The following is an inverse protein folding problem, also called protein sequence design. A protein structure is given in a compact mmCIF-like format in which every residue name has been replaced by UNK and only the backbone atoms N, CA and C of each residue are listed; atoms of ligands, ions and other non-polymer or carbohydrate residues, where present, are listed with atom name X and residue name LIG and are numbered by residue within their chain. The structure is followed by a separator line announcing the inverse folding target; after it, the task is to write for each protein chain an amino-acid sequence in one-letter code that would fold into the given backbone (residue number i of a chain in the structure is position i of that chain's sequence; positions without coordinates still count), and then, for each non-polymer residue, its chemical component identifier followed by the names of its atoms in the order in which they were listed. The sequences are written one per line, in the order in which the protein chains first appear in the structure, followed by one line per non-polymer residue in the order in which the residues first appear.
data_IF_022519457831
#
_entry.id   IF_022519457831
#
_cell.length_a   1.000
_cell.length_b   1.000
_cell.length_c   1.000
_cell.angle_alpha   90.00
_cell.angle_beta   90.00
_cell.angle_gamma   90.00
#
_symmetry.space_group_name_H-M   'P 1'
#
loop_
_entity.id
_entity.type
_entity.pdbx_description
1 polymer ?
#
# COMPACT_ATOMS: atom_id res chain seq x y z
N UNK A 1 -1.81 2.05 -3.70
CA UNK A 1 -2.00 1.23 -5.44
C UNK A 1 -0.52 0.83 -5.41
N UNK A 2 0.29 1.89 -5.62
CA UNK A 2 2.17 1.26 -6.14
C UNK A 2 2.03 0.03 -5.18
N UNK A 3 2.47 0.47 -3.87
CA UNK A 3 2.42 -1.13 -2.82
C UNK A 3 1.99 -2.13 -3.09
N UNK A 4 0.40 -2.20 -3.59
CA UNK A 4 0.12 -3.03 -4.02
C UNK A 4 0.70 -3.97 -5.52
N UNK A 5 1.09 -2.97 -6.25
CA UNK A 5 2.29 -3.36 -6.97
C UNK A 5 3.64 -4.17 -6.99
N UNK A 6 4.16 -3.47 -6.00
CA UNK A 6 5.48 -4.24 -5.05
C UNK A 6 4.97 -5.39 -4.49
N UNK A 7 3.93 -5.45 -3.35
CA UNK A 7 3.71 -6.69 -2.89
C UNK A 7 3.40 -7.84 -4.33
N UNK A 8 2.64 -7.67 -5.12
CA UNK A 8 2.73 -8.60 -5.87
C UNK A 8 4.06 -8.91 -7.12
N UNK A 9 4.78 -8.31 -7.15
CA UNK A 9 6.04 -9.07 -7.56
C UNK A 9 6.96 -9.48 -6.35
N UNK A 10 6.76 -9.65 -5.13
CA UNK A 10 7.10 -10.07 -4.01
C UNK A 10 6.96 -10.87 -3.70
N UNK A 11 5.75 -11.41 -4.20
CA UNK A 11 5.33 -13.05 -3.96
C UNK A 11 5.42 -13.84 -5.35
N UNK A 12 6.05 -13.40 -6.42
CA UNK A 12 6.56 -14.24 -7.76
C UNK A 12 7.67 -15.09 -7.04
N UNK A 13 7.86 -16.33 -8.25
CA UNK A 13 8.52 -17.08 -7.40
C UNK A 13 10.03 -16.86 -7.65
N UNK A 14 10.71 -15.13 -8.47
CA UNK A 14 12.16 -15.11 -8.28
C UNK A 14 11.58 -13.52 -8.20
N UNK A 15 11.53 -13.33 -6.94
CA UNK A 15 10.98 -12.02 -6.53
C UNK A 15 12.47 -11.12 -6.80
N UNK A 16 12.07 -9.82 -6.95
CA UNK A 16 13.49 -9.08 -6.71
C UNK A 16 13.56 -8.45 -6.03
N UNK A 17 12.83 -8.26 -5.03
CA UNK A 17 13.37 -7.58 -3.72
C UNK A 17 12.88 -8.70 -2.41
N UNK A 18 13.11 -8.51 -1.40
CA UNK A 18 12.71 -8.90 -0.14
C UNK A 18 11.20 -8.49 0.31
N UNK A 19 11.49 -7.02 0.19
CA UNK A 19 10.88 -5.84 0.42
C UNK A 19 10.73 -4.86 -0.14
N UNK A 20 9.82 -4.05 -0.91
CA UNK A 20 9.54 -2.81 -0.81
C UNK A 20 8.32 -1.85 -0.60
N UNK A 21 8.53 -0.74 -0.36
CA UNK A 21 7.31 0.01 0.13
C UNK A 21 7.60 1.82 -0.43
N UNK A 22 6.82 2.29 -1.15
CA UNK A 22 6.82 3.57 -0.85
C UNK A 22 5.73 4.67 -0.35
N UNK A 23 6.07 5.92 0.10
CA UNK A 23 5.62 6.45 0.80
C UNK A 23 5.84 8.00 0.08
N UNK A 24 4.68 8.96 0.26
CA UNK A 24 4.85 10.27 0.27
C UNK A 24 4.84 10.90 1.47
N UNK A 25 5.58 12.03 1.86
CA UNK A 25 5.80 12.77 3.13
C UNK A 25 6.92 13.57 3.38
N UNK A 26 7.20 14.03 4.64
CA UNK A 26 8.32 14.37 4.62
C UNK A 26 9.54 13.58 4.55
N UNK A 27 10.90 14.51 4.12
CA UNK A 27 11.96 13.76 3.58
C UNK A 27 12.93 13.40 5.28
N UNK A 28 12.45 12.33 5.64
CA UNK A 28 13.54 12.27 7.16
C UNK A 28 12.54 13.04 7.82
N UNK A 29 13.45 13.96 8.82
CA UNK A 29 12.94 14.89 9.95
C UNK A 29 12.56 16.23 9.82
N UNK A 30 12.99 16.52 8.25
CA UNK A 30 12.80 18.12 7.81
C UNK A 30 11.22 18.21 7.75
N UNK A 31 11.10 19.35 8.10
CA UNK A 31 9.95 20.14 7.96
C UNK A 31 9.23 20.89 6.37
N UNK A 32 10.98 21.19 6.21
CA UNK A 32 10.94 22.05 4.80
C UNK A 32 10.94 21.42 3.44
N UNK A 33 10.84 20.23 3.90
CA UNK A 33 11.20 19.39 2.51
C UNK A 33 10.02 18.41 2.17
N UNK A 34 9.25 17.99 1.17
CA UNK A 34 8.63 16.72 1.21
C UNK A 34 9.18 16.03 0.17
N UNK A 35 9.34 14.66 0.21
CA UNK A 35 10.08 13.44 -0.66
C UNK A 35 8.79 12.77 -0.87
N UNK A 36 8.91 12.22 -2.35
CA UNK A 36 8.00 10.69 -2.41
C UNK A 36 9.03 10.05 -2.41
N UNK A 37 8.97 8.87 -1.87
CA UNK A 37 9.84 7.98 -1.22
C UNK A 37 10.14 6.58 -1.53
N UNK A 38 10.92 5.61 -2.16
CA UNK A 38 10.74 4.33 -2.36
C UNK A 38 12.19 3.46 -1.88
N UNK A 39 11.46 2.87 -1.18
CA UNK A 39 12.39 1.85 -0.31
C UNK A 39 12.55 0.30 -0.76
N UNK A 40 13.55 -0.33 -1.26
CA UNK A 40 13.59 -1.83 -1.27
C UNK A 40 14.63 -2.58 -0.97
N UNK A 41 14.21 -3.52 -0.19
CA UNK A 41 15.46 -4.76 0.43
C UNK A 41 15.68 -5.28 -0.31
N UNK A 42 17.25 -5.46 -0.64
CA UNK A 42 17.39 -6.26 -1.87
C UNK A 42 17.91 -7.70 -1.15
N UNK A 43 18.09 -8.63 -1.96
CA UNK A 43 18.52 -10.37 -1.73
C UNK A 43 20.14 -10.19 -2.01
N UNK A 44 21.10 -10.39 -1.55
CA UNK A 44 22.35 -10.74 -1.56
C UNK A 44 22.83 -10.51 -2.80
N UNK A 45 23.64 -9.85 -3.46
CA UNK A 45 23.43 -9.82 -4.79
C UNK A 45 22.88 -8.99 -5.50
N UNK A 46 21.64 -8.54 -5.14
CA UNK A 46 20.19 -8.41 -5.99
C UNK A 46 20.00 -7.05 -5.78
N UNK A 47 21.34 -6.23 -5.76
CA UNK A 47 20.62 -4.60 -5.65
C UNK A 47 20.39 -4.03 -6.81
N UNK A 48 21.05 -4.51 -8.02
CA UNK A 48 21.00 -3.59 -9.52
C UNK A 48 19.06 -4.19 -9.75
N UNK A 49 19.23 -5.45 -9.22
CA UNK A 49 17.51 -5.87 -9.78
C UNK A 49 16.55 -4.96 -8.61
N UNK A 50 16.78 -5.26 -7.42
CA UNK A 50 15.57 -4.19 -6.70
C UNK A 50 15.79 -3.18 -7.14
N UNK A 51 16.62 -2.14 -7.47
CA UNK A 51 16.91 -0.91 -7.82
C UNK A 51 16.14 -0.77 -8.85
N UNK A 52 16.33 -1.61 -10.37
CA UNK A 52 15.46 -1.63 -11.26
C UNK A 52 13.72 -1.84 -11.62
N UNK A 53 13.61 -3.09 -10.54
CA UNK A 53 12.40 -3.58 -10.30
C UNK A 53 11.49 -2.37 -9.80
N UNK A 54 11.83 -1.30 -8.30
CA UNK A 54 11.74 0.13 -8.03
C UNK A 54 11.31 0.87 -8.45
N UNK A 55 12.19 1.27 -9.35
CA UNK A 55 12.37 2.19 -10.32
C UNK A 55 10.99 2.08 -11.51
N UNK A 56 10.94 0.89 -12.20
CA UNK A 56 10.59 0.26 -13.35
C UNK A 56 8.93 0.25 -13.03
N UNK A 57 8.41 0.22 -11.74
CA UNK A 57 7.42 0.34 -11.14
C UNK A 57 6.90 1.73 -10.64
N UNK A 58 7.46 2.46 -10.81
CA UNK A 58 7.48 3.79 -10.04
C UNK A 58 7.39 4.83 -11.59
N UNK A 59 8.18 4.33 -12.72
CA UNK A 59 8.10 5.00 -14.24
C UNK A 59 6.76 3.98 -14.60
N UNK A 60 6.57 3.30 -14.51
CA UNK A 60 5.12 2.89 -14.82
C UNK A 60 4.04 3.77 -14.58
N UNK A 61 4.16 3.89 -13.27
CA UNK A 61 3.14 4.88 -12.55
C UNK A 61 2.96 6.32 -12.99
N UNK A 62 4.31 6.65 -13.63
CA UNK A 62 4.47 8.28 -13.87
C UNK A 62 3.98 7.87 -15.21
N UNK A 63 4.10 7.16 -16.29
CA UNK A 63 3.91 6.94 -17.80
C UNK A 63 2.11 7.16 -17.71
N UNK A 64 1.77 5.78 -17.35
CA UNK A 64 0.12 5.40 -17.08
C UNK A 64 -0.55 5.30 -16.28
N UNK A 65 -0.31 5.92 -15.07
CA UNK A 65 -1.30 5.67 -14.13
C UNK A 65 -1.53 4.58 -13.01
N UNK A 66 -2.49 4.73 -12.69
CA UNK A 66 -3.68 3.84 -12.20
C UNK A 66 -4.40 3.31 -12.76
N UNK A 67 -5.17 1.95 -12.89
CA UNK A 67 -6.08 1.63 -13.81
C UNK A 67 -7.51 2.17 -13.03
N UNK A 68 -8.28 2.34 -13.22
CA UNK A 68 -9.91 1.81 -12.24
C UNK A 68 -9.98 1.12 -11.45
N UNK A 69 -10.24 -0.29 -11.78
CA UNK A 69 -9.85 -1.66 -10.96
C UNK A 69 -8.73 -1.07 -9.45
N UNK A 70 -7.33 -0.81 -9.87
CA UNK A 70 -6.80 -0.55 -8.68
C UNK A 70 -7.70 0.54 -7.75
N UNK A 71 -7.59 1.37 -8.20
CA UNK A 71 -8.15 2.51 -7.48
C UNK A 71 -9.71 1.94 -6.93
N UNK A 72 -10.48 1.45 -7.35
CA UNK A 72 -11.71 0.89 -6.87
C UNK A 72 -11.40 -0.14 -5.90
N UNK A 73 -10.57 -1.14 -5.63
CA UNK A 73 -10.06 -2.09 -4.97
C UNK A 73 -9.82 -0.63 -3.47
N UNK A 74 -8.49 -0.06 -3.79
CA UNK A 74 -7.81 0.92 -2.44
C UNK A 74 -8.99 1.62 -2.24
N UNK A 75 -10.40 2.07 -2.94
CA UNK A 75 -10.84 3.28 -2.21
C UNK A 75 -11.69 2.05 -1.80
N UNK A 76 -11.96 1.11 -1.67
CA UNK A 76 -13.51 0.03 -1.09
C UNK A 76 -12.13 -0.65 0.42
N UNK A 77 -11.09 -0.81 0.43
CA UNK A 77 -10.10 -0.76 1.43
C UNK A 77 -10.29 0.45 2.35
N UNK A 78 -10.08 1.56 2.26
CA UNK A 78 -9.88 2.88 2.03
C UNK A 78 -11.25 2.90 3.46
N UNK A 79 -12.34 2.72 2.84
CA UNK A 79 -13.71 2.99 3.57
C UNK A 79 -14.15 1.97 4.33
N UNK A 80 -13.48 0.28 4.20
CA UNK A 80 -13.65 -0.32 5.13
C UNK A 80 -13.03 -0.53 6.61
N UNK A 81 -11.68 0.15 6.43
CA UNK A 81 -10.62 0.39 7.38
C UNK A 81 -11.39 1.44 8.00
N UNK A 82 -11.94 2.75 7.30
CA UNK A 82 -12.46 4.01 8.21
C UNK A 82 -14.05 2.94 9.01
N UNK A 83 -14.43 2.78 8.55
CA UNK A 83 -15.93 2.16 8.62
C UNK A 83 -15.33 0.81 10.21
N UNK A 84 -14.28 0.51 9.77
CA UNK A 84 -14.07 -0.62 11.40
C UNK A 84 -13.40 0.40 12.24
N UNK A 85 -12.70 1.39 12.31
CA UNK A 85 -12.20 2.89 13.04
C UNK A 85 -13.42 3.53 13.86
N UNK A 86 -14.54 3.45 13.11
CA UNK A 86 -15.90 3.92 13.29
C UNK A 86 -16.57 3.27 14.40
N UNK A 87 -16.64 1.70 13.91
CA UNK A 87 -17.70 0.77 14.37
C UNK A 87 -16.41 0.65 16.22
N UNK A 88 -15.38 0.88 16.00
CA UNK A 88 -14.49 0.34 17.06
C UNK A 88 -14.37 1.54 17.99
N UNK A 89 -14.76 2.97 17.81
CA UNK A 89 -14.17 4.07 17.98
C UNK A 89 -14.53 4.24 19.80
N UNK A 90 -15.21 3.80 20.12
CA UNK A 90 -15.13 3.62 21.87
C UNK A 90 -14.72 2.86 22.65
N UNK A 91 -13.46 2.11 21.74
CA UNK A 91 -12.32 1.25 22.39
C UNK A 91 -11.21 1.49 22.20
N UNK A 92 -10.96 2.43 21.74
CA UNK A 92 -9.57 3.51 21.03
C UNK A 92 -8.84 3.20 22.15
N UNK A 93 -7.35 2.85 22.17
CA UNK A 93 -6.56 3.58 23.28
C UNK A 93 -6.00 5.30 23.34
N UNK A 94 -5.75 5.52 24.30
CA UNK A 94 -5.22 6.32 24.38
C UNK A 94 -4.22 7.22 23.66
N UNK A 95 -3.67 6.17 23.59
CA UNK A 95 -1.58 6.23 22.92
C UNK A 95 -2.48 6.67 21.14
N UNK A 96 -3.44 5.95 20.91
CA UNK A 96 -3.72 6.44 19.30
C UNK A 96 -3.98 7.61 19.21
N UNK A 97 -4.37 8.45 20.12
CA UNK A 97 -4.74 9.55 19.96
C UNK A 97 -3.83 11.05 20.14
N UNK A 98 -2.52 10.22 21.02
CA UNK A 98 -1.20 10.96 21.24
C UNK A 98 -0.48 11.66 19.75
N UNK A 99 -0.66 10.74 18.66
CA UNK A 99 0.19 10.62 17.34
C UNK A 99 -0.94 12.10 16.63
N UNK A 100 -2.11 11.69 16.76
CA UNK A 100 -2.71 12.73 16.08
C UNK A 100 -3.06 14.45 17.19
N UNK A 101 -2.42 14.01 18.10
CA UNK A 101 -2.20 15.57 18.70
C UNK A 101 -1.15 15.70 18.61
N UNK A 102 -0.60 15.33 18.61
CA UNK A 102 1.26 15.66 17.83
C UNK A 102 1.25 16.17 16.62
N UNK A 103 0.97 15.59 15.62
CA UNK A 103 0.51 16.25 14.61
C UNK A 103 0.02 17.93 14.19
N UNK A 104 -1.48 17.60 15.06
CA UNK A 104 -2.32 18.48 15.62
C UNK A 104 -1.49 19.98 15.53
N UNK A 105 -0.54 19.74 16.83
CA UNK A 105 -0.05 21.12 17.40
C UNK A 105 1.88 21.00 16.82
N UNK A 106 2.29 20.17 16.13
CA UNK A 106 3.34 20.62 14.89
C UNK A 106 3.21 21.06 14.04
N UNK A 107 1.65 20.23 13.23
CA UNK A 107 1.56 20.69 11.82
C UNK A 107 0.48 21.20 11.60
N UNK A 108 -0.18 21.52 12.58
CA UNK A 108 -1.28 22.31 12.10
C UNK A 108 -2.57 21.32 11.52
N UNK A 109 -2.44 20.43 11.17
CA UNK A 109 -3.24 19.19 11.09
C UNK A 109 -4.54 18.97 11.77
N UNK A 110 -5.66 18.92 10.59
CA UNK A 110 -7.37 19.37 11.55
C UNK A 110 -7.33 17.85 12.15
N UNK A 111 -8.32 17.93 13.17
CA UNK A 111 -8.12 17.06 14.31
C UNK A 111 -10.05 16.83 14.09
N UNK A 112 -10.46 16.33 13.05
CA UNK A 112 -12.14 16.32 12.96
C UNK A 112 -12.92 15.31 13.62
N UNK A 113 -11.88 14.44 14.33
CA UNK A 113 -12.75 13.22 14.98
C UNK A 113 -13.28 12.48 14.05
N UNK A 114 -13.34 10.61 14.76
CA UNK A 114 -13.94 9.60 13.47
C UNK A 114 -15.14 9.60 12.93
N UNK A 115 -16.06 9.92 13.74
CA UNK A 115 -17.40 10.39 13.87
C UNK A 115 -17.34 11.50 12.24
N UNK A 116 -16.98 12.59 12.66
CA UNK A 116 -16.87 13.56 11.47
C UNK A 116 -16.32 13.15 10.07
N UNK A 117 -14.79 12.16 10.07
CA UNK A 117 -14.04 11.95 9.18
C UNK A 117 -14.84 11.11 8.43
N UNK A 118 -15.65 9.96 9.19
CA UNK A 118 -16.76 8.73 8.57
C UNK A 118 -17.35 9.10 7.48
N UNK A 119 -18.61 10.72 8.05
CA UNK A 119 -19.30 11.18 7.64
C UNK A 119 -19.09 11.64 5.82
N UNK A 120 -17.83 12.70 6.24
CA UNK A 120 -17.47 13.21 4.93
C UNK A 120 -16.84 11.95 4.23
N UNK A 121 -16.00 11.49 4.56
CA UNK A 121 -15.37 10.33 3.57
C UNK A 121 -16.45 9.32 2.53
N UNK A 122 -16.96 9.00 3.38
CA UNK A 122 -18.45 8.56 2.82
C UNK A 122 -19.17 9.27 1.79
N UNK A 123 -19.36 11.24 2.17
CA UNK A 123 -19.79 11.70 1.34
C UNK A 123 -18.50 12.22 -0.47
N UNK A 124 -17.63 11.91 -0.34
CA UNK A 124 -16.53 12.38 -0.92
C UNK A 124 -15.72 11.40 -1.79
N UNK A 125 -15.81 10.27 -1.50
CA UNK A 125 -15.00 9.45 -1.52
C UNK A 125 -15.85 9.38 -2.81
N UNK A 126 -17.03 8.58 -2.96
CA UNK A 126 -17.79 7.85 -4.31
C UNK A 126 -17.17 9.06 -5.61
N UNK A 127 -17.40 10.28 -5.44
CA UNK A 127 -17.27 11.32 -6.24
C UNK A 127 -15.77 11.79 -6.84
N UNK A 128 -15.07 11.14 -6.07
CA UNK A 128 -13.67 10.90 -6.87
C UNK A 128 -13.04 10.11 -7.85
N UNK A 129 -12.95 10.45 -8.85
CA UNK A 129 -12.97 9.81 -9.95
C UNK A 129 -10.80 9.13 -9.86
N UNK A 130 -10.62 8.26 -10.83
CA UNK A 130 -9.37 7.86 -11.13
C UNK A 130 -8.52 8.73 -11.58
N UNK A 131 -8.97 9.48 -12.43
CA UNK A 131 -8.54 10.62 -13.25
C UNK A 131 -7.97 11.73 -12.43
N UNK A 132 -8.78 11.91 -11.25
CA UNK A 132 -8.61 12.99 -10.18
C UNK A 132 -6.99 12.67 -9.43
N UNK A 133 -6.68 10.99 -9.39
CA UNK A 133 -5.77 10.66 -8.75
C UNK A 133 -4.16 10.23 -9.44
N UNK A 134 -4.73 10.24 -11.14
CA UNK A 134 -3.84 10.31 -11.71
C UNK A 134 -3.49 11.49 -12.64
N UNK A 135 -3.74 12.57 -12.38
CA UNK A 135 -3.56 14.14 -12.50
C UNK A 135 -2.35 14.55 -11.08
N UNK A 136 -2.42 13.95 -9.81
CA UNK A 136 -1.30 14.19 -9.17
C UNK A 136 -0.15 13.18 -9.21
N UNK A 137 -0.32 12.52 -9.92
CA UNK A 137 1.21 11.53 -10.19
C UNK A 137 2.53 12.23 -10.51
N UNK A 138 2.44 13.33 -11.64
CA UNK A 138 3.32 14.31 -12.24
C UNK A 138 3.77 15.79 -10.84
N UNK A 139 2.70 15.42 -9.79
CA UNK A 139 3.37 16.13 -8.63
C UNK A 139 4.63 15.62 -7.58
N UNK A 140 4.35 14.42 -7.65
CA UNK A 140 5.13 13.56 -6.57
C UNK A 140 6.61 12.63 -7.38
N UNK A 141 5.66 11.81 -8.37
CA UNK A 141 7.28 11.67 -9.43
C UNK A 141 7.78 13.03 -10.53
N UNK A 142 8.91 13.09 -10.39
CA UNK A 142 9.12 14.10 -11.00
C UNK A 142 10.81 13.56 -11.78
N UNK A 143 11.27 14.13 -12.96
CA UNK A 143 13.13 14.17 -13.09
C UNK A 143 13.85 14.84 -12.07
N UNK A 144 13.52 15.98 -11.28
CA UNK A 144 14.56 16.73 -10.54
C UNK A 144 14.41 16.47 -9.46
N UNK A 145 15.45 16.29 -8.42
CA UNK A 145 15.89 16.55 -7.21
C UNK A 145 16.07 14.57 -6.45
N UNK A 146 16.56 13.86 -7.32
CA UNK A 146 16.78 12.62 -7.31
C UNK A 146 17.51 12.47 -6.12
N UNK A 147 17.38 11.40 -5.47
CA UNK A 147 18.48 11.15 -4.83
C UNK A 147 18.66 9.77 -4.26
N UNK A 148 19.91 8.80 -4.85
CA UNK A 148 19.82 6.76 -4.49
C UNK A 148 20.54 6.98 -3.13
N UNK A 149 20.18 6.21 -2.48
CA UNK A 149 21.11 5.77 -0.92
C UNK A 149 21.17 4.49 -1.17
N UNK A 150 22.24 4.05 -1.06
CA UNK A 150 22.35 2.25 -1.02
C UNK A 150 23.02 2.35 0.54
N UNK A 151 22.28 1.48 1.28
CA UNK A 151 22.92 1.05 2.73
C UNK A 151 23.62 -0.21 2.81
N UNK A 152 24.52 -0.40 2.70
CA UNK A 152 25.19 -2.19 2.50
C UNK A 152 26.22 -2.48 3.94
N UNK A 153 25.90 -3.99 4.38
CA UNK A 153 26.17 -4.13 5.40
C UNK A 153 28.10 -4.49 4.66
N UNK A 154 29.09 -3.74 5.48
CA UNK A 154 30.48 -4.34 5.11
C UNK A 154 30.68 -6.26 5.26
N UNK A 155 30.91 -6.61 4.17
CA UNK A 155 31.01 -8.20 4.04
C UNK A 155 32.00 -8.48 3.24
N UNK A 156 33.40 -9.22 3.67
CA UNK A 156 34.17 -9.58 2.69
C UNK A 156 33.83 -10.20 1.41
N UNK A 157 33.77 -9.78 0.12
CA UNK A 157 33.83 -10.73 -1.06
C UNK A 157 32.26 -10.25 -1.42
N UNK A 158 31.67 -9.11 -0.64
CA UNK A 158 30.52 -8.16 -1.65
C UNK A 158 30.98 -7.00 -2.36
N UNK A 159 30.19 -7.36 -3.49
CA UNK A 159 30.60 -5.81 -4.74
C UNK A 159 29.68 -4.85 -4.21
N UNK A 160 29.68 -3.69 -3.69
CA UNK A 160 29.32 -2.47 -4.10
C UNK A 160 28.94 -1.61 -5.21
N UNK A 161 27.48 -1.73 -5.71
CA UNK A 161 27.79 -0.73 -7.12
C UNK A 161 28.31 0.36 -7.41
N UNK A 162 28.17 0.96 -7.86
CA UNK A 162 29.79 2.34 -7.76
C UNK A 162 28.15 3.53 -8.29
N UNK A 163 28.47 4.87 -8.04
CA UNK A 163 27.51 5.94 -8.48
C UNK A 163 27.14 5.62 -10.44
N UNK A 164 28.04 5.38 -11.06
CA UNK A 164 27.92 4.79 -12.66
C UNK A 164 27.01 3.78 -12.54
N UNK A 165 27.73 2.89 -12.01
CA UNK A 165 26.48 1.01 -12.38
C UNK A 165 25.33 1.66 -11.81
N UNK A 166 24.80 2.61 -10.92
CA UNK A 166 23.40 3.07 -10.32
C UNK A 166 22.68 4.00 -11.42
N UNK A 167 23.58 4.53 -11.83
CA UNK A 167 22.92 5.69 -12.42
C UNK A 167 22.76 4.91 -14.45
N UNK A 168 23.43 3.87 -14.49
CA UNK A 168 22.97 3.09 -15.85
C UNK A 168 21.80 2.39 -15.53
N UNK A 169 21.69 1.80 -13.99
CA UNK A 169 20.87 1.24 -13.71
C UNK A 169 18.89 2.13 -13.94
N UNK A 170 19.37 3.52 -13.66
CA UNK A 170 18.31 4.36 -13.68
C UNK A 170 18.22 4.90 -15.42
N UNK A 171 18.97 4.65 -15.91
CA UNK A 171 18.96 5.37 -17.45
C UNK A 171 18.63 4.23 -18.06
N UNK A 172 18.77 3.25 -18.17
CA UNK A 172 18.15 1.95 -18.29
C UNK A 172 16.74 1.85 -18.66
N UNK A 173 16.35 2.08 -16.98
CA UNK A 173 14.82 1.65 -16.91
C UNK A 173 14.04 2.83 -17.26
N UNK A 174 14.71 4.26 -17.53
CA UNK A 174 13.69 5.48 -18.15
C UNK A 174 13.98 5.07 -19.68
N UNK A 175 15.01 4.28 -20.52
CA UNK A 175 14.90 4.34 -21.91
C UNK A 175 13.91 2.67 -22.14
N UNK A 176 13.70 2.22 -20.66
CA UNK A 176 12.49 0.84 -21.55
C UNK A 176 11.40 1.44 -22.07
N UNK A 177 10.52 0.44 -23.06
CA UNK A 177 9.38 0.90 -23.34
C UNK A 177 8.62 0.13 -22.55
N UNK A 178 8.38 0.56 -21.41
CA UNK A 178 6.84 0.03 -20.68
C UNK A 178 5.81 0.25 -21.33
N UNK A 179 4.81 -1.36 -20.83
CA UNK A 179 3.64 -1.29 -21.12
C UNK A 179 2.78 -0.76 -19.86
N UNK A 180 1.83 -0.46 -19.96
CA UNK A 180 0.27 0.17 -18.78
C UNK A 180 0.39 -1.35 -17.77
N UNK A 181 0.08 -1.35 -16.36
CA UNK A 181 -0.21 -2.21 -16.03
C UNK A 181 -1.13 -2.43 -16.08
N UNK A 182 -1.20 -4.31 -16.21
CA UNK A 182 -2.76 -5.35 -16.42
C UNK A 182 -2.62 -5.60 -15.41
N UNK A 183 -4.15 -5.42 -14.59
CA UNK A 183 -4.81 -5.83 -13.59
C UNK A 183 -5.57 -6.90 -13.67
N UNK A 184 -4.68 -7.64 -13.10
CA UNK A 184 -5.34 -9.62 -13.05
C UNK A 184 -6.95 -10.00 -12.54
N UNK A 185 -7.33 -9.23 -12.58
CA UNK A 185 -9.27 -9.32 -11.42
C UNK A 185 -9.96 -10.43 -12.44
N UNK A 186 -9.81 -11.40 -11.69
CA UNK A 186 -10.91 -12.09 -12.02
C UNK A 186 -12.19 -11.80 -11.67
N UNK A 187 -13.28 -11.87 -12.19
CA UNK A 187 -15.20 -11.67 -11.99
C UNK A 187 -15.55 -12.76 -11.54
N UNK A 188 -14.51 -13.73 -11.58
CA UNK A 188 -15.25 -15.30 -11.27
C UNK A 188 -15.57 -15.31 -9.68
N UNK A 189 -16.70 -15.80 -9.13
CA UNK A 189 -16.64 -16.29 -8.02
C UNK A 189 -15.71 -17.21 -7.38
N UNK A 190 -15.25 -17.08 -6.02
CA UNK A 190 -14.61 -17.66 -5.06
C UNK A 190 -14.48 -19.13 -5.23
N UNK A 191 -16.15 -19.05 -4.93
CA UNK A 191 -17.00 -20.61 -5.11
C UNK A 191 -17.96 -20.41 -6.11
N UNK A 192 -17.89 -21.37 -6.54
CA UNK A 192 -18.61 -21.48 -7.90
C UNK A 192 -20.19 -21.91 -7.82
N UNK A 193 -20.36 -22.54 -6.51
CA UNK A 193 -21.42 -22.76 -6.03
C UNK A 193 -21.71 -22.09 -4.60
N UNK A 194 -22.37 -21.56 -4.23
CA UNK A 194 -22.81 -21.26 -2.81
C UNK A 194 -22.96 -22.29 -1.97
N UNK A 195 -22.50 -22.58 -0.59
CA UNK A 195 -22.75 -24.05 0.81
C UNK A 195 -23.94 -23.35 0.81
N UNK A 196 -24.89 -24.09 0.59
CA UNK A 196 -26.02 -24.60 1.38
C UNK A 196 -26.27 -23.79 2.78
N UNK A 197 -26.68 -23.26 3.55
CA UNK A 197 -26.60 -22.53 5.09
C UNK A 197 -27.07 -23.66 5.56
N UNK A 198 -26.64 -24.04 6.70
CA UNK A 198 -26.94 -25.22 7.58
C UNK A 198 -28.30 -24.44 8.24
N UNK A 199 -29.15 -25.71 8.63
CA UNK A 199 -29.67 -25.48 10.15
C UNK A 199 -29.10 -25.82 11.57
N UNK A 200 -29.92 -25.34 12.06
CA UNK A 200 -29.11 -25.48 13.98
C UNK A 200 -30.38 -26.98 13.80
N UNK A 201 -29.62 -28.22 13.93
CA UNK A 201 -30.55 -29.58 14.61
C UNK A 201 -30.61 -29.88 15.87
N UNK A 202 -29.36 -29.26 16.71
CA UNK A 202 -29.75 -29.22 18.47
C UNK A 202 -28.64 -28.08 18.51
N UNK A 203 -29.01 -27.38 19.99
CA UNK A 203 -29.01 -26.72 21.15
C UNK A 203 -28.60 -27.23 22.54
N UNK A 204 -27.47 -27.33 23.12
CA UNK A 204 -27.27 -27.35 23.82
C UNK A 204 -26.54 -26.10 24.73
N UNK A 205 -26.54 -25.91 26.21
CA UNK A 205 -26.06 -25.64 27.20
C UNK A 205 -24.72 -25.44 27.13
N UNK A 206 -23.64 -25.26 27.01
CA UNK A 206 -22.26 -25.22 26.99
C UNK A 206 -21.53 -24.43 28.66
N UNK A 207 -20.20 -24.77 28.86
CA UNK A 207 -19.65 -24.38 30.11
C UNK A 207 -19.79 -22.29 30.23
N UNK A 208 -19.62 -22.38 30.98
CA UNK A 208 -19.77 -20.59 31.45
C UNK A 208 -21.25 -19.69 30.57
N UNK A 209 -22.22 -20.49 30.45
CA UNK A 209 -23.61 -19.88 30.21
C UNK A 209 -23.22 -19.94 28.46
N UNK A 210 -22.43 -20.61 28.08
CA UNK A 210 -22.16 -20.31 26.65
C UNK A 210 -23.78 -21.35 25.64
N UNK A 211 -23.85 -20.50 24.64
CA UNK A 211 -24.88 -22.03 24.19
C UNK A 211 -23.83 -22.84 22.84
N UNK A 212 -24.09 -24.25 22.63
CA UNK A 212 -23.93 -24.43 21.41
C UNK A 212 -24.73 -25.30 20.99
N UNK A 213 -24.78 -24.72 19.16
CA UNK A 213 -25.33 -24.87 18.52
C UNK A 213 -24.61 -25.82 17.58
N UNK A 214 -25.63 -27.07 16.93
CA UNK A 214 -24.82 -28.04 15.98
C UNK A 214 -25.76 -27.78 14.64
N UNK A 215 -24.84 -27.51 13.69
CA UNK A 215 -25.78 -27.23 12.55
C UNK A 215 -25.61 -28.79 11.47
N UNK A 216 -26.72 -28.51 10.71
CA UNK A 216 -27.19 -30.19 9.78
C UNK A 216 -25.87 -30.08 8.67
N UNK A 217 -24.57 -29.27 8.59
CA UNK A 217 -24.14 -29.49 7.50
C UNK A 217 -22.71 -29.44 8.62
N UNK A 218 -22.17 -29.75 9.69
CA UNK A 218 -21.10 -30.11 10.78
C UNK A 218 -20.61 -29.01 11.61
#
# INVERSE_FOLDING_TARGET
MLNARLNELKETPQPPFIYAVTEDGNFFLSKTKDAFTGIAVSKEDGIDTALSALTREIERVRQFGFTASEYARAKADYLRQLESAYNERDKVKNNAYVNEYVRHFIDNEPIPGIDAEYAIMNQIAPNIPVEAINSFIPSLVNDSNIVVNIFCPEKEGMKYPTEQEIMDVLNKVKAEKLTAYEDKVSDEPLIAEQPKAGTIVKTEEGPFGSTVLTLSNG
#
